data_IF_325860524285
#
_entry.id   IF_325860524285
#
_cell.length_a   1.000
_cell.length_b   1.000
_cell.length_c   1.000
_cell.angle_alpha   90.00
_cell.angle_beta   90.00
_cell.angle_gamma   90.00
#
_symmetry.space_group_name_H-M   'P 1'
#
loop_
_entity.id
_entity.type
_entity.pdbx_description
1 polymer ?
#
# COMPACT_ATOMS: atom_id res chain seq x y z
N UNK A 1 20.33 6.42 28.78
CA UNK A 1 21.31 4.98 28.14
C UNK A 1 21.11 3.83 29.02
N UNK A 2 20.43 3.09 28.32
CA UNK A 2 20.01 1.21 28.90
C UNK A 2 20.40 0.58 27.46
N UNK A 3 21.27 -0.23 26.83
CA UNK A 3 21.22 -0.45 25.49
C UNK A 3 20.65 -2.31 25.96
N UNK A 4 19.87 -2.20 25.11
CA UNK A 4 19.27 -3.85 24.82
C UNK A 4 20.03 -4.64 23.49
N UNK A 5 21.19 -5.43 23.82
CA UNK A 5 22.04 -6.02 22.51
C UNK A 5 20.81 -7.78 22.94
N UNK A 6 20.33 -7.80 21.83
CA UNK A 6 19.94 -9.16 21.81
C UNK A 6 20.27 -9.52 19.72
N UNK A 7 20.97 -10.15 19.39
CA UNK A 7 21.52 -10.69 18.88
C UNK A 7 21.23 -12.23 18.04
N UNK A 8 20.54 -12.27 17.04
CA UNK A 8 20.39 -13.55 15.83
C UNK A 8 19.78 -14.98 16.33
N UNK A 9 19.38 -15.57 15.38
CA UNK A 9 19.19 -16.80 15.00
C UNK A 9 17.38 -17.31 15.28
N UNK A 10 17.08 -17.82 14.26
CA UNK A 10 17.27 -19.05 12.78
C UNK A 10 16.66 -18.56 11.46
N UNK A 11 17.25 -19.48 10.25
CA UNK A 11 16.87 -19.36 9.21
C UNK A 11 15.83 -20.14 8.73
N UNK A 12 14.97 -20.00 8.05
CA UNK A 12 14.74 -21.33 7.33
C UNK A 12 14.49 -20.61 5.94
N UNK A 13 15.41 -21.46 5.22
CA UNK A 13 15.65 -21.37 3.72
C UNK A 13 15.50 -22.86 3.82
N UNK A 14 14.18 -22.84 2.92
CA UNK A 14 13.67 -24.33 2.34
C UNK A 14 14.41 -23.90 1.42
N UNK A 15 15.33 -24.88 1.50
CA UNK A 15 15.71 -25.53 0.56
C UNK A 15 15.47 -26.76 -0.18
N UNK A 16 13.96 -26.81 -0.64
CA UNK A 16 13.45 -27.61 -0.92
C UNK A 16 14.26 -28.04 -2.74
N UNK A 17 15.04 -29.33 -2.39
CA UNK A 17 14.99 -29.78 -3.45
C UNK A 17 13.88 -30.79 -3.59
N UNK A 18 13.27 -30.80 -4.84
CA UNK A 18 12.50 -31.18 -5.30
C UNK A 18 13.36 -33.02 -5.97
N UNK A 19 13.22 -34.01 -5.33
CA UNK A 19 13.47 -35.10 -5.55
C UNK A 19 11.89 -35.34 -5.98
N UNK A 20 11.68 -35.50 -7.36
CA UNK A 20 10.40 -35.72 -8.05
C UNK A 20 9.93 -37.43 -7.76
N UNK A 21 8.47 -37.20 -6.85
CA UNK A 21 7.90 -38.27 -6.18
C UNK A 21 6.48 -37.68 -6.84
N UNK A 22 5.93 -38.44 -7.85
CA UNK A 22 4.98 -38.35 -8.52
C UNK A 22 3.55 -38.79 -7.59
N UNK A 23 2.99 -37.53 -7.01
CA UNK A 23 1.35 -38.05 -6.52
C UNK A 23 1.08 -36.67 -6.66
N UNK A 24 0.62 -35.74 -7.70
CA UNK A 24 0.29 -34.47 -7.79
C UNK A 24 -1.25 -34.59 -7.73
N UNK A 25 -1.80 -34.77 -6.75
CA UNK A 25 -3.25 -33.51 -6.43
C UNK A 25 -3.02 -32.32 -7.11
N UNK A 26 -4.46 -31.93 -8.38
CA UNK A 26 -4.39 -30.91 -8.72
C UNK A 26 -5.20 -29.87 -7.88
N UNK A 27 -4.39 -29.08 -7.32
CA UNK A 27 -5.10 -28.20 -6.63
C UNK A 27 -4.92 -27.12 -7.42
N UNK A 28 -6.91 -26.36 -6.94
CA UNK A 28 -7.61 -25.34 -7.61
C UNK A 28 -6.82 -24.08 -7.42
N UNK A 29 -6.42 -22.95 -8.43
CA UNK A 29 -5.67 -21.82 -7.91
C UNK A 29 -6.21 -21.28 -6.65
N UNK A 30 -7.51 -21.76 -6.28
CA UNK A 30 -8.15 -20.74 -5.62
C UNK A 30 -8.23 -21.14 -3.87
N UNK A 31 -7.60 -22.93 -4.13
CA UNK A 31 -7.49 -23.05 -2.82
C UNK A 31 -5.56 -23.12 -2.08
N UNK A 32 -4.78 -22.61 -3.16
CA UNK A 32 -3.84 -22.10 -3.00
C UNK A 32 -3.50 -20.84 -1.85
N UNK A 33 -2.52 -21.10 -0.69
CA UNK A 33 -2.46 -20.01 0.09
C UNK A 33 -2.00 -18.84 -0.81
N UNK A 34 -2.32 -17.58 0.19
CA UNK A 34 -1.60 -16.11 -0.03
C UNK A 34 0.16 -16.71 0.12
N UNK A 35 0.53 -15.89 -1.48
CA UNK A 35 1.85 -16.03 -1.53
C UNK A 35 2.23 -17.12 -2.64
N UNK A 36 1.34 -18.03 -2.79
CA UNK A 36 1.48 -19.09 -3.64
C UNK A 36 2.13 -18.37 -5.63
N UNK A 37 1.78 -17.22 -5.61
CA UNK A 37 2.05 -16.79 -6.76
C UNK A 37 2.08 -15.30 -7.02
N UNK A 38 3.64 -15.12 -5.91
CA UNK A 38 4.78 -14.15 -5.39
C UNK A 38 4.76 -13.59 -6.45
N UNK A 39 4.81 -11.86 -7.42
CA UNK A 39 5.52 -11.22 -8.44
C UNK A 39 5.92 -10.51 -7.43
N UNK A 40 7.12 -9.84 -8.53
CA UNK A 40 7.87 -8.74 -7.94
C UNK A 40 7.99 -7.69 -9.02
N UNK A 41 7.93 -6.15 -8.32
CA UNK A 41 7.66 -4.97 -9.59
C UNK A 41 9.14 -4.39 -9.19
N UNK A 42 9.80 -3.88 -10.26
CA UNK A 42 11.63 -3.22 -9.80
C UNK A 42 12.31 -2.27 -10.59
N UNK A 43 10.81 -2.00 -11.41
CA UNK A 43 10.82 -0.63 -12.41
C UNK A 43 10.09 0.19 -11.79
N UNK A 44 9.81 0.11 -10.01
CA UNK A 44 9.23 1.40 -9.47
C UNK A 44 10.14 1.99 -8.52
N UNK A 45 9.76 3.67 -7.61
CA UNK A 45 10.85 4.17 -7.13
C UNK A 45 11.23 3.42 -5.75
N UNK A 46 9.70 2.04 -5.50
CA UNK A 46 10.05 1.54 -3.87
C UNK A 46 9.66 -0.19 -4.74
N UNK A 47 10.75 -0.74 -4.48
CA UNK A 47 10.48 -1.92 -5.51
C UNK A 47 9.42 -2.95 -3.76
N UNK A 48 8.64 -3.53 -5.42
CA UNK A 48 7.05 -4.03 -4.34
C UNK A 48 6.63 -5.45 -4.70
N UNK A 49 6.56 -6.57 -3.96
CA UNK A 49 5.92 -8.16 -4.08
C UNK A 49 4.70 -7.93 -3.20
N UNK A 50 4.35 -9.09 -4.13
CA UNK A 50 2.31 -9.14 -3.93
C UNK A 50 2.28 -10.77 -4.47
N UNK A 51 1.10 -10.96 -4.20
CA UNK A 51 0.74 -12.51 -4.74
C UNK A 51 0.12 -11.80 -6.23
N UNK A 52 0.14 -12.02 -7.53
CA UNK A 52 -0.36 -11.61 -8.82
C UNK A 52 -1.93 -12.21 -9.04
N UNK A 53 -2.15 -13.23 -8.10
CA UNK A 53 -3.96 -13.26 -8.41
C UNK A 53 -4.57 -12.42 -7.68
N UNK A 54 -3.99 -11.54 -6.69
CA UNK A 54 -5.36 -10.48 -5.80
C UNK A 54 -4.88 -8.84 -6.46
N UNK A 55 -3.65 -9.10 -7.08
CA UNK A 55 -2.91 -7.58 -7.55
C UNK A 55 -2.41 -7.39 -8.87
N UNK A 56 -2.95 -6.77 -9.37
CA UNK A 56 -2.56 -6.01 -10.92
C UNK A 56 -0.97 -5.10 -10.60
N UNK A 57 -0.21 -5.42 -11.82
CA UNK A 57 0.77 -4.51 -11.76
C UNK A 57 0.40 -3.09 -11.64
N UNK A 58 -0.60 -2.37 -12.06
CA UNK A 58 -0.67 -1.06 -12.13
C UNK A 58 -1.10 -0.44 -10.80
N UNK A 59 -2.25 -1.45 -10.00
CA UNK A 59 -2.54 -1.45 -8.56
C UNK A 59 -1.17 -1.01 -7.50
N UNK A 60 -0.40 -1.77 -7.81
CA UNK A 60 1.20 -2.05 -7.14
C UNK A 60 1.96 -1.08 -7.47
N UNK A 61 1.55 -0.30 -8.69
CA UNK A 61 2.55 0.68 -9.18
C UNK A 61 2.24 1.96 -8.01
N UNK A 62 0.99 2.22 -8.01
CA UNK A 62 0.06 3.07 -7.29
C UNK A 62 0.44 3.27 -5.96
N UNK A 63 0.73 2.45 -5.57
CA UNK A 63 0.87 1.62 -4.06
C UNK A 63 2.04 2.14 -3.95
N UNK A 64 3.54 1.56 -4.83
CA UNK A 64 4.79 2.32 -4.51
C UNK A 64 4.91 4.04 -5.02
N UNK A 65 4.14 4.59 -5.68
CA UNK A 65 3.85 5.84 -5.81
C UNK A 65 3.45 6.68 -4.92
N UNK A 66 2.63 6.23 -4.34
CA UNK A 66 2.03 6.78 -2.77
C UNK A 66 3.26 7.12 -1.73
N UNK A 67 3.51 6.20 -1.37
CA UNK A 67 4.49 6.03 0.03
C UNK A 67 5.74 6.69 -0.74
N UNK A 68 6.30 6.21 -1.83
CA UNK A 68 7.62 6.99 -2.66
C UNK A 68 7.11 8.90 -2.45
N UNK A 69 5.58 9.27 -3.24
CA UNK A 69 5.89 10.66 -2.98
C UNK A 69 5.29 11.10 -1.54
N UNK A 70 5.01 10.57 -0.69
CA UNK A 70 5.49 11.26 0.90
C UNK A 70 6.79 11.18 1.29
N UNK A 71 7.83 10.28 0.92
CA UNK A 71 9.33 9.79 1.08
C UNK A 71 9.96 11.37 0.57
N UNK A 72 9.42 11.66 -0.51
CA UNK A 72 10.03 12.73 -1.57
C UNK A 72 9.40 14.07 -1.05
N UNK A 73 7.91 14.00 -0.40
CA UNK A 73 7.51 15.60 -0.44
C UNK A 73 7.16 15.69 -2.09
N UNK A 74 6.69 14.79 -2.99
CA UNK A 74 5.99 15.42 -4.54
C UNK A 74 4.59 15.61 -4.67
N UNK A 75 4.03 16.28 -4.28
CA UNK A 75 2.73 17.14 -4.22
C UNK A 75 2.23 16.57 -5.98
N UNK A 76 2.87 16.80 -6.85
CA UNK A 76 2.24 16.15 -7.97
C UNK A 76 2.03 14.71 -8.41
N UNK A 77 2.72 14.12 -7.96
CA UNK A 77 3.07 12.40 -7.60
C UNK A 77 1.80 11.97 -6.53
N UNK A 78 1.66 12.52 -5.57
CA UNK A 78 0.88 12.23 -4.33
C UNK A 78 -0.46 12.51 -5.33
N UNK A 79 -0.56 13.72 -5.72
CA UNK A 79 -2.18 13.82 -6.32
C UNK A 79 -2.84 12.98 -7.71
N UNK A 80 -1.34 12.00 -8.26
CA UNK A 80 -1.72 11.28 -9.14
C UNK A 80 -2.47 9.86 -8.27
N UNK A 81 -1.77 9.97 -7.11
CA UNK A 81 -2.37 8.77 -6.35
C UNK A 81 -3.83 8.93 -5.77
N UNK A 82 -4.45 9.70 -5.63
CA UNK A 82 -5.76 10.23 -5.26
C UNK A 82 -6.54 11.28 -6.28
N UNK A 83 -8.06 10.69 -5.70
CA UNK A 83 -8.96 11.02 -6.58
C UNK A 83 -9.30 13.04 -6.33
N UNK A 84 -9.76 13.42 -7.66
CA UNK A 84 -9.47 15.08 -7.95
C UNK A 84 -10.30 15.58 -6.61
N UNK A 85 -11.25 15.08 -6.57
CA UNK A 85 -12.26 15.58 -5.35
C UNK A 85 -11.60 14.97 -3.39
N UNK A 86 -11.04 14.48 -3.37
CA UNK A 86 -10.37 14.29 -2.75
C UNK A 86 -9.15 15.45 -1.89
N UNK A 87 -8.36 15.03 -3.38
CA UNK A 87 -7.53 16.50 -3.39
C UNK A 87 -8.19 17.91 -3.29
N UNK A 88 -9.22 18.18 -3.97
CA UNK A 88 -10.23 19.50 -3.74
C UNK A 88 -10.40 19.34 -1.95
N UNK A 89 -10.61 18.49 -1.44
CA UNK A 89 -11.26 18.47 0.09
C UNK A 89 -10.37 18.59 0.86
N UNK A 90 -8.74 18.00 0.54
CA UNK A 90 -7.38 18.39 1.38
C UNK A 90 -7.44 19.67 1.37
N UNK A 91 -7.37 20.46 0.21
CA UNK A 91 -7.16 22.03 -0.21
C UNK A 91 -7.99 22.96 0.70
N UNK A 92 -9.41 22.90 0.74
CA UNK A 92 -10.57 23.32 1.69
C UNK A 92 -10.25 23.17 2.79
N UNK A 93 -10.62 22.00 3.17
CA UNK A 93 -10.57 21.09 4.54
C UNK A 93 -9.84 21.73 5.68
N UNK A 94 -8.03 21.49 5.19
CA UNK A 94 -7.36 21.65 6.11
C UNK A 94 -6.74 23.01 6.35
N UNK A 95 -6.98 23.97 5.91
CA UNK A 95 -6.72 25.22 5.55
C UNK A 95 -4.76 25.22 4.90
N UNK A 96 -4.83 24.08 4.90
CA UNK A 96 -3.26 23.48 4.21
C UNK A 96 -3.31 22.83 3.24
N UNK A 97 -2.15 23.13 2.43
CA UNK A 97 -1.47 22.76 0.66
C UNK A 97 -1.33 21.66 1.28
N UNK A 98 -1.67 20.87 0.14
CA UNK A 98 -1.31 19.24 -0.21
C UNK A 98 0.28 19.18 0.63
N UNK A 99 1.03 20.12 0.33
CA UNK A 99 2.32 19.63 0.65
C UNK A 99 2.02 19.57 2.59
N UNK A 100 1.64 20.54 3.09
CA UNK A 100 1.37 20.42 4.56
C UNK A 100 0.91 19.12 5.15
N UNK A 101 -0.23 18.91 4.46
CA UNK A 101 -0.78 17.26 4.58
C UNK A 101 0.29 15.98 4.60
N UNK A 102 0.91 16.22 3.65
CA UNK A 102 1.97 15.28 3.44
C UNK A 102 2.83 15.40 4.27
N UNK A 103 3.34 16.79 4.66
CA UNK A 103 5.24 16.82 5.52
C UNK A 103 3.99 16.29 6.62
N UNK A 104 3.02 16.02 7.25
CA UNK A 104 2.32 15.82 8.18
C UNK A 104 2.36 14.06 8.81
N UNK A 105 2.35 13.36 7.30
CA UNK A 105 2.66 11.93 7.26
C UNK A 105 3.77 11.93 7.19
N UNK A 106 4.47 12.21 6.78
CA UNK A 106 6.31 12.47 7.11
C UNK A 106 6.78 12.44 8.14
N UNK A 107 6.34 13.81 8.57
CA UNK A 107 7.06 13.96 10.30
C UNK A 107 6.31 12.89 11.06
N UNK A 108 5.12 12.32 11.01
CA UNK A 108 4.76 10.94 11.68
C UNK A 108 5.54 10.05 11.67
N UNK A 109 6.22 9.73 10.24
CA UNK A 109 6.78 8.37 9.83
C UNK A 109 8.17 9.00 10.37
N UNK A 110 8.66 9.90 10.20
CA UNK A 110 9.93 10.04 10.69
C UNK A 110 10.24 10.17 12.12
N UNK A 111 9.09 10.28 12.84
CA UNK A 111 9.05 10.47 14.28
C UNK A 111 9.58 9.04 14.79
N UNK A 112 9.18 7.91 14.19
CA UNK A 112 9.40 5.96 14.37
C UNK A 112 10.24 5.58 13.20
N UNK A 113 10.85 6.38 12.09
CA UNK A 113 11.88 5.70 11.77
C UNK A 113 13.23 6.36 11.58
N UNK A 114 13.11 7.94 12.05
CA UNK A 114 14.14 8.48 11.75
C UNK A 114 14.20 9.81 10.72
N UNK A 115 14.65 10.88 10.79
CA UNK A 115 14.67 11.56 9.45
C UNK A 115 15.47 11.22 8.29
N UNK A 116 14.64 11.43 7.11
CA UNK A 116 15.84 11.24 5.92
C UNK A 116 15.35 9.59 5.86
N UNK A 117 14.48 8.80 6.54
CA UNK A 117 14.60 7.71 5.79
C UNK A 117 13.45 7.35 4.28
N UNK A 118 14.34 6.16 4.01
CA UNK A 118 14.01 5.40 2.58
C UNK A 118 13.54 4.23 2.47
N UNK A 119 12.27 4.00 1.89
CA UNK A 119 11.32 3.00 1.75
C UNK A 119 12.38 2.31 0.65
N UNK A 120 13.03 1.19 0.62
CA UNK A 120 13.84 0.49 0.03
C UNK A 120 12.90 -0.75 -0.85
N UNK A 121 12.10 -1.34 -0.33
CA UNK A 121 10.65 -2.88 -0.41
C UNK A 121 9.44 -2.36 0.21
N UNK A 122 8.86 -2.83 -0.36
CA UNK A 122 7.32 -3.42 0.19
C UNK A 122 7.16 -4.85 -0.06
N UNK A 123 6.32 -5.62 1.04
CA UNK A 123 5.80 -6.44 0.77
C UNK A 123 4.47 -6.40 0.83
N UNK A 124 3.12 -7.00 0.32
CA UNK A 124 2.22 -7.20 0.39
C UNK A 124 2.02 -8.31 1.38
N UNK A 125 1.88 -9.07 2.65
CA UNK A 125 1.73 -10.17 3.09
C UNK A 125 0.38 -10.90 3.35
N UNK A 126 -1.05 -9.58 3.33
CA UNK A 126 -1.92 -10.14 3.16
C UNK A 126 -2.65 -9.30 2.30
N UNK A 127 -4.07 -9.90 2.00
CA UNK A 127 -5.03 -8.34 1.26
C UNK A 127 -6.42 -9.63 1.46
N UNK A 128 -7.04 -8.71 1.27
CA UNK A 128 -9.19 -9.25 1.28
C UNK A 128 -9.58 -7.82 0.36
N UNK A 129 -11.09 -8.20 0.76
CA UNK A 129 -11.86 -7.02 -0.38
C UNK A 129 -12.79 -6.75 0.48
N UNK A 130 -13.78 -5.73 0.60
CA UNK A 130 -14.94 -5.74 1.42
C UNK A 130 -15.76 -6.90 2.05
N UNK A 131 -15.76 -7.91 1.36
CA UNK A 131 -16.10 -9.11 2.32
C UNK A 131 -15.64 -9.00 3.86
N UNK A 132 -14.13 -9.14 3.88
CA UNK A 132 -13.87 -8.97 4.80
C UNK A 132 -13.35 -7.73 5.66
N UNK A 133 -13.35 -6.31 5.28
CA UNK A 133 -13.26 -5.29 5.63
C UNK A 133 -14.30 -4.40 5.40
N UNK A 134 -15.11 -3.87 6.74
CA UNK A 134 -16.15 -2.69 6.07
C UNK A 134 -15.15 -1.46 6.26
N UNK A 135 -13.95 -1.24 6.32
CA UNK A 135 -13.47 0.47 6.19
C UNK A 135 -13.61 0.76 4.79
N UNK A 136 -13.84 -0.10 3.55
CA UNK A 136 -14.03 -0.30 2.43
C UNK A 136 -15.51 0.78 2.02
N UNK A 137 -16.32 0.24 2.80
CA UNK A 137 -17.42 0.75 2.78
C UNK A 137 -17.82 2.06 3.40
N UNK A 138 -16.94 2.02 4.96
CA UNK A 138 -16.35 3.54 5.20
C UNK A 138 -16.28 4.68 4.29
N UNK A 139 -14.50 4.15 3.89
CA UNK A 139 -14.27 4.89 2.81
C UNK A 139 -15.36 5.24 1.30
N UNK A 140 -15.75 4.35 1.41
CA UNK A 140 -16.46 4.59 -0.05
C UNK A 140 -17.55 6.04 0.31
N UNK A 141 -18.55 5.68 1.56
CA UNK A 141 -19.44 6.45 1.89
C UNK A 141 -18.89 8.12 2.35
N UNK A 142 -17.47 8.07 2.79
CA UNK A 142 -16.88 9.37 2.82
C UNK A 142 -16.49 9.88 1.63
N UNK A 143 -15.96 9.68 1.05
CA UNK A 143 -15.56 9.98 -0.80
C UNK A 143 -17.18 10.25 -1.32
N UNK A 144 -18.27 9.34 -1.15
CA UNK A 144 -19.49 10.03 -1.68
C UNK A 144 -19.96 11.75 -1.31
N UNK A 145 -19.49 11.37 0.01
CA UNK A 145 -20.01 13.00 0.68
C UNK A 145 -19.05 13.97 0.08
N UNK A 146 -18.00 13.56 0.00
CA UNK A 146 -16.81 14.37 -0.72
C UNK A 146 -17.28 15.18 -2.38
N UNK A 147 -17.73 13.73 -2.91
CA UNK A 147 -17.71 14.23 -4.46
C UNK A 147 -19.39 14.83 -4.49
N UNK A 148 -20.36 14.86 -3.73
CA UNK A 148 -21.32 15.81 -3.51
C UNK A 148 -21.26 17.02 -3.10
N UNK A 149 -20.69 17.24 -1.49
CA UNK A 149 -20.07 18.37 -1.29
C UNK A 149 -18.98 19.43 -2.58
N UNK A 150 -18.31 18.72 -3.58
CA UNK A 150 -17.93 19.37 -4.98
C UNK A 150 -18.85 19.28 -5.81
N UNK A 151 -19.88 19.15 -5.26
CA UNK A 151 -20.92 19.35 -6.87
C UNK A 151 -20.37 18.62 -8.16
N UNK A 152 -19.75 16.85 -7.71
CA UNK A 152 -19.33 16.24 -9.02
C UNK A 152 -20.89 15.71 -9.58
N UNK A 153 -21.40 15.50 -10.79
CA UNK A 153 -22.29 15.08 -11.29
C UNK A 153 -22.61 13.60 -11.23
N UNK A 154 -21.57 12.63 -10.38
CA UNK A 154 -21.56 11.23 -10.20
C UNK A 154 -21.08 10.26 -8.51
N UNK A 155 -21.26 9.99 -8.08
CA UNK A 155 -20.33 9.53 -7.08
C UNK A 155 -19.60 9.22 -7.22
N UNK A 156 -18.68 8.52 -6.09
CA UNK A 156 -17.60 7.58 -5.82
C UNK A 156 -17.52 6.50 -6.22
N UNK A 157 -18.83 5.75 -5.29
CA UNK A 157 -18.82 4.31 -5.70
C UNK A 157 -19.09 4.13 -7.12
N UNK A 158 -19.84 4.84 -8.11
CA UNK A 158 -20.46 4.61 -9.29
C UNK A 158 -19.01 5.02 -10.18
N UNK A 159 -18.14 5.16 -9.53
CA UNK A 159 -16.75 5.41 -10.61
C UNK A 159 -15.99 4.05 -10.17
N UNK A 160 -16.49 3.30 -9.09
CA UNK A 160 -15.49 2.59 -8.38
C UNK A 160 -15.52 0.98 -8.87
N UNK A 161 -14.87 0.38 -10.39
CA UNK A 161 -14.91 -0.76 -10.85
C UNK A 161 -14.51 -1.84 -9.74
N UNK A 162 -13.42 -1.78 -8.78
CA UNK A 162 -12.60 -2.59 -7.91
C UNK A 162 -12.53 -2.19 -6.34
N UNK A 163 -12.48 -2.97 -5.13
CA UNK A 163 -12.16 -2.08 -4.01
C UNK A 163 -11.31 -3.53 -3.13
N UNK A 164 -10.12 -3.05 -2.71
CA UNK A 164 -9.29 -4.33 -2.00
C UNK A 164 -8.87 -3.72 -0.86
N UNK A 165 -8.04 -4.34 0.09
CA UNK A 165 -6.92 -4.04 0.75
C UNK A 165 -6.18 -4.99 0.70
N UNK A 166 -4.69 -4.20 1.23
CA UNK A 166 -3.57 -4.98 1.31
C UNK A 166 -2.79 -4.61 3.00
N UNK A 167 -2.20 -6.06 3.45
CA UNK A 167 -1.07 -5.40 4.85
C UNK A 167 0.22 -5.33 3.78
N UNK A 168 0.68 -4.70 4.54
CA UNK A 168 2.29 -4.09 3.91
C UNK A 168 2.92 -4.11 5.11
N UNK A 169 4.19 -5.21 4.74
CA UNK A 169 5.65 -4.92 5.32
C UNK A 169 6.17 -4.39 4.80
N UNK A 170 7.29 -3.65 5.67
CA UNK A 170 8.42 -2.82 4.55
C UNK A 170 9.50 -2.96 5.10
N UNK A 171 10.44 -2.20 4.07
CA UNK A 171 11.87 -2.36 4.67
C UNK A 171 12.11 -0.69 4.17
N UNK A 172 12.92 -0.47 5.01
CA UNK A 172 13.20 1.35 5.26
C UNK A 172 14.66 1.34 5.58
N UNK A 173 15.67 2.01 4.88
CA UNK A 173 16.62 2.41 5.55
C UNK A 173 16.70 4.33 6.00
N UNK A 174 17.84 4.11 7.31
CA UNK A 174 18.02 5.89 8.08
C UNK A 174 19.09 5.37 8.71
N UNK A 175 19.92 6.54 8.26
CA UNK A 175 21.48 6.62 8.34
C UNK A 175 22.46 5.24 8.52
N UNK A 176 22.08 4.62 7.44
CA UNK A 176 22.73 3.45 7.09
C UNK A 176 22.65 2.05 7.76
N UNK A 177 21.50 2.19 8.75
CA UNK A 177 20.72 0.87 9.09
C UNK A 177 19.51 0.98 8.74
N UNK A 178 18.56 -0.69 8.54
CA UNK A 178 17.40 -1.21 7.76
C UNK A 178 16.46 -1.47 8.99
N UNK A 179 15.40 -0.99 9.06
CA UNK A 179 14.16 -1.13 9.47
C UNK A 179 13.17 -1.89 9.49
N UNK A 180 12.76 -2.77 9.41
CA UNK A 180 11.42 -3.77 9.32
C UNK A 180 9.88 -2.93 9.92
N UNK A 181 9.11 -2.48 9.14
CA UNK A 181 7.72 -2.10 9.76
C UNK A 181 6.87 -2.68 9.35
N UNK A 182 5.81 -3.55 10.05
CA UNK A 182 4.89 -4.68 9.96
C UNK A 182 3.23 -4.20 10.00
N UNK A 183 2.27 -4.67 9.14
CA UNK A 183 0.89 -4.84 9.51
C UNK A 183 0.36 -3.33 9.03
N UNK A 184 0.79 -2.28 7.75
CA UNK A 184 0.48 -1.26 7.87
C UNK A 184 -0.89 -1.85 6.71
N UNK A 185 -1.72 -1.57 6.56
CA UNK A 185 -3.17 -1.62 5.84
C UNK A 185 -3.11 -0.21 5.04
N UNK A 186 -3.52 -0.65 4.07
CA UNK A 186 -3.80 0.35 2.82
C UNK A 186 -5.05 0.39 1.95
N UNK A 187 -6.31 0.43 1.43
CA UNK A 187 -6.86 0.11 0.43
C UNK A 187 -6.98 0.95 -0.09
N UNK A 188 -7.18 0.60 -1.87
CA UNK A 188 -6.81 0.35 -3.39
C UNK A 188 -8.09 0.41 -3.65
N UNK A 189 -8.45 1.21 -4.40
CA UNK A 189 -9.50 1.86 -5.03
C UNK A 189 -9.55 2.00 -6.63
N UNK A 190 -9.91 0.47 -7.57
CA UNK A 190 -9.24 1.03 -8.59
C UNK A 190 -11.06 1.56 -9.32
N UNK A 191 -11.25 2.78 -9.86
CA UNK A 191 -11.80 3.55 -10.69
C UNK A 191 -12.19 3.09 -11.94
N UNK A 192 -13.30 4.17 -12.96
CA UNK A 192 -13.09 4.44 -14.02
C UNK A 192 -11.75 5.49 -14.77
N UNK A 193 -11.42 6.20 -13.90
CA UNK A 193 -10.44 7.11 -13.71
C UNK A 193 -9.56 7.33 -13.51
N UNK A 194 -9.10 6.31 -12.46
CA UNK A 194 -7.79 6.17 -11.94
C UNK A 194 -7.74 4.86 -10.99
N UNK A 195 -6.53 4.65 -10.60
CA UNK A 195 -6.52 4.11 -9.33
C UNK A 195 -6.35 5.30 -7.93
N UNK A 196 -6.29 4.97 -6.73
CA UNK A 196 -6.77 5.63 -5.88
C UNK A 196 -6.30 5.00 -4.78
N UNK A 197 -5.44 5.41 -3.26
CA UNK A 197 -4.85 4.68 -2.27
C UNK A 197 -4.97 5.52 -1.05
N UNK A 198 -6.14 4.58 0.03
CA UNK A 198 -6.48 5.66 1.54
C UNK A 198 -5.91 4.26 2.20
N UNK A 199 -5.40 5.06 3.40
CA UNK A 199 -4.42 4.56 4.53
C UNK A 199 -5.07 4.81 5.70
#
# INVERSE_FOLDING_TARGET
MKKFLSLILCAVLATGTLCACDSGENIEMEDLPYGATLRQLKDTDIDICFDGRYFTDDEMRVVSDYYYSLQIQDEQLFASTQSEQYIKYIEKNSEKAVGDFMKEIYDKTAASLGENYKYTYIEAVACGDRTDDLQIDEITSLMDSIYEENGSETTFKETVTSAKYAVLDFTAETNGESYTYTDQVVYIFTCTDGIYIFV
#
